data_IF_427863857487
#
_entry.id   IF_427863857487
#
_cell.length_a   1.000
_cell.length_b   1.000
_cell.length_c   1.000
_cell.angle_alpha   90.00
_cell.angle_beta   90.00
_cell.angle_gamma   90.00
#
_symmetry.space_group_name_H-M   'P 1'
#
loop_
_entity.id
_entity.type
_entity.pdbx_description
1 polymer ?
#
# COMPACT_ATOMS: atom_id res chain seq x y z
N UNK A 1 -18.89 14.16 -38.49
CA UNK A 1 -17.91 13.70 -37.91
C UNK A 1 -19.15 12.60 -36.76
N UNK A 2 -18.50 11.66 -36.65
CA UNK A 2 -19.47 10.83 -36.28
C UNK A 2 -19.73 10.47 -34.32
N UNK A 3 -20.29 11.41 -34.07
CA UNK A 3 -20.11 11.84 -32.33
C UNK A 3 -20.47 10.30 -31.60
N UNK A 4 -20.71 9.30 -31.65
CA UNK A 4 -20.28 8.19 -31.45
C UNK A 4 -18.54 7.54 -31.52
N UNK A 5 -17.55 8.13 -32.31
CA UNK A 5 -16.32 7.50 -32.02
C UNK A 5 -15.34 8.32 -31.53
N UNK A 6 -16.04 9.78 -30.98
CA UNK A 6 -15.71 10.25 -29.61
C UNK A 6 -16.10 9.28 -27.96
N UNK A 7 -16.78 9.34 -27.97
CA UNK A 7 -17.36 8.30 -26.84
C UNK A 7 -16.81 7.29 -26.68
N UNK A 8 -16.80 6.09 -27.48
CA UNK A 8 -15.61 4.84 -27.07
C UNK A 8 -14.35 5.22 -27.15
N UNK A 9 -13.75 6.19 -27.97
CA UNK A 9 -12.61 6.56 -27.36
C UNK A 9 -12.37 7.07 -26.31
N UNK A 10 -13.51 8.31 -25.70
CA UNK A 10 -13.25 8.90 -24.31
C UNK A 10 -13.56 7.69 -23.27
N UNK A 11 -14.22 6.66 -23.49
CA UNK A 11 -14.44 5.74 -22.28
C UNK A 11 -13.03 4.62 -22.63
N UNK A 12 -11.98 4.49 -23.75
CA UNK A 12 -10.98 3.60 -23.52
C UNK A 12 -10.41 4.29 -23.14
N UNK A 13 -9.66 5.86 -23.06
CA UNK A 13 -9.10 6.54 -22.67
C UNK A 13 -9.30 6.38 -20.78
N UNK A 14 -10.52 6.27 -20.73
CA UNK A 14 -10.85 6.34 -18.69
C UNK A 14 -10.55 5.32 -18.22
N UNK A 15 -10.83 4.05 -18.83
CA UNK A 15 -10.58 3.23 -18.49
C UNK A 15 -8.73 2.95 -18.11
N UNK A 16 -8.31 3.05 -19.38
CA UNK A 16 -6.76 2.83 -19.37
C UNK A 16 -6.12 3.36 -18.39
N UNK A 17 -6.66 5.21 -18.13
CA UNK A 17 -5.91 5.94 -17.32
C UNK A 17 -5.97 5.31 -15.43
N UNK A 18 -7.39 4.94 -15.97
CA UNK A 18 -7.67 4.30 -13.61
C UNK A 18 -7.21 2.87 -14.23
N UNK A 19 -6.85 2.23 -14.90
CA UNK A 19 -6.00 1.09 -14.35
C UNK A 19 -4.30 1.49 -14.29
N UNK A 20 -3.64 2.49 -15.37
CA UNK A 20 -2.33 2.94 -14.95
C UNK A 20 -2.36 3.66 -13.80
N UNK A 21 -3.18 4.49 -13.40
CA UNK A 21 -3.32 5.34 -11.57
C UNK A 21 -3.55 4.18 -10.93
N UNK A 22 -4.03 3.30 -11.05
CA UNK A 22 -3.66 2.44 -9.77
C UNK A 22 -2.48 1.53 -9.82
N UNK A 23 -2.22 0.91 -10.71
CA UNK A 23 -0.43 0.84 -11.14
C UNK A 23 0.40 1.35 -10.37
N UNK A 24 0.25 3.31 -10.24
CA UNK A 24 1.31 3.57 -10.05
C UNK A 24 1.21 4.20 -8.59
N UNK A 25 -0.22 4.00 -7.85
CA UNK A 25 -0.29 3.68 -6.36
C UNK A 25 0.46 3.02 -6.20
N UNK A 26 0.29 1.58 -6.56
CA UNK A 26 0.54 0.68 -5.49
C UNK A 26 2.49 0.18 -5.88
N UNK A 27 2.85 0.82 -7.14
CA UNK A 27 4.21 1.30 -7.07
C UNK A 27 5.16 1.98 -6.58
N UNK A 28 4.23 3.52 -5.99
CA UNK A 28 4.74 5.01 -5.53
C UNK A 28 4.81 4.19 -3.60
N UNK A 29 3.84 3.19 -3.10
CA UNK A 29 3.64 2.90 -2.13
C UNK A 29 4.56 2.01 -1.89
N UNK A 30 5.49 1.20 -2.62
CA UNK A 30 5.95 -0.42 -2.37
C UNK A 30 7.50 0.46 -2.41
N UNK A 31 7.58 1.85 -3.35
CA UNK A 31 8.78 2.78 -3.18
C UNK A 31 9.02 3.71 -1.58
N UNK A 32 8.01 4.04 -1.34
CA UNK A 32 8.10 4.26 0.66
C UNK A 32 7.96 3.23 1.06
N UNK A 33 7.32 2.28 0.65
CA UNK A 33 7.50 1.28 2.30
C UNK A 33 9.04 0.91 1.97
N UNK A 34 9.92 0.51 0.99
CA UNK A 34 11.49 0.23 1.03
C UNK A 34 12.02 1.30 1.15
N UNK A 35 11.70 2.09 1.50
CA UNK A 35 12.69 3.97 1.94
C UNK A 35 12.15 3.88 3.32
N UNK A 36 11.32 3.67 3.84
CA UNK A 36 10.75 3.65 5.30
C UNK A 36 11.35 2.55 5.94
N UNK A 37 11.54 1.51 5.24
CA UNK A 37 12.47 0.41 5.76
C UNK A 37 13.49 0.19 6.31
N UNK A 38 14.43 0.55 4.85
CA UNK A 38 16.05 0.98 4.81
C UNK A 38 16.26 2.00 5.84
N UNK A 39 16.02 3.17 5.64
CA UNK A 39 16.02 4.23 6.67
C UNK A 39 15.41 4.38 8.07
N UNK A 40 14.42 4.52 7.66
CA UNK A 40 13.83 4.85 8.92
C UNK A 40 13.33 3.52 10.37
N UNK A 41 13.22 2.44 9.49
CA UNK A 41 13.09 1.03 9.98
C UNK A 41 13.87 -0.10 10.09
N UNK A 42 15.02 0.13 9.82
CA UNK A 42 16.42 -0.41 9.61
C UNK A 42 15.85 -2.13 10.22
N UNK A 43 15.08 -2.75 11.61
CA UNK A 43 14.59 -3.39 12.33
C UNK A 43 13.47 -4.28 11.34
N UNK A 44 12.78 -3.19 10.41
CA UNK A 44 11.70 -4.61 10.02
C UNK A 44 12.17 -4.55 8.26
N UNK A 45 13.56 -3.95 8.09
CA UNK A 45 14.04 -4.97 7.15
C UNK A 45 14.56 -6.64 6.84
N UNK A 46 14.70 -6.74 8.34
CA UNK A 46 15.38 -8.18 8.96
C UNK A 46 13.95 -9.35 8.04
N UNK A 47 14.82 -10.08 7.91
CA UNK A 47 14.00 -11.02 7.64
C UNK A 47 13.34 -12.07 8.25
N UNK A 48 12.19 -12.90 8.70
CA UNK A 48 11.51 -13.18 9.57
C UNK A 48 11.01 -14.53 9.41
N UNK A 49 11.91 -15.34 10.11
CA UNK A 49 11.85 -16.39 9.32
C UNK A 49 11.22 -17.67 11.01
N UNK A 50 9.98 -17.96 10.85
CA UNK A 50 9.44 -18.78 11.72
C UNK A 50 9.87 -20.26 11.47
N UNK A 51 10.15 -20.53 12.78
CA UNK A 51 11.09 -22.19 12.89
C UNK A 51 10.39 -22.83 13.68
N UNK A 52 9.54 -23.97 13.38
CA UNK A 52 9.14 -24.85 14.40
C UNK A 52 10.84 -25.47 15.04
N UNK A 53 10.03 -25.66 16.30
CA UNK A 53 11.12 -26.50 17.45
C UNK A 53 10.77 -27.93 17.25
N UNK A 54 11.34 -28.71 16.99
CA UNK A 54 11.45 -30.21 17.06
C UNK A 54 12.62 -30.96 17.68
N UNK A 55 11.96 -31.46 19.24
CA UNK A 55 12.95 -31.74 20.15
C UNK A 55 13.35 -33.27 19.46
N UNK A 56 12.97 -33.88 18.62
CA UNK A 56 13.79 -34.95 17.99
C UNK A 56 15.02 -34.81 17.65
N UNK A 57 15.30 -33.66 16.96
CA UNK A 57 16.55 -33.60 16.09
C UNK A 57 17.39 -31.58 16.55
N UNK A 58 16.75 -31.37 17.71
CA UNK A 58 16.89 -30.39 18.34
C UNK A 58 17.14 -30.17 19.46
N UNK A 59 17.67 -29.81 20.88
CA UNK A 59 18.44 -29.52 22.27
C UNK A 59 17.60 -28.50 22.64
N UNK A 60 17.37 -29.10 23.99
CA UNK A 60 16.16 -28.02 24.60
C UNK A 60 16.65 -26.69 24.63
N UNK A 61 17.85 -25.94 24.83
CA UNK A 61 18.33 -24.89 24.55
C UNK A 61 18.21 -24.13 23.33
N UNK A 62 18.38 -24.89 22.32
CA UNK A 62 18.13 -24.22 20.77
C UNK A 62 16.49 -24.64 20.70
N UNK A 63 15.54 -25.30 21.07
CA UNK A 63 14.66 -24.85 20.99
C UNK A 63 13.82 -23.12 22.00
N UNK A 64 14.62 -23.05 23.05
CA UNK A 64 14.10 -22.05 23.86
C UNK A 64 14.88 -20.72 23.13
N UNK A 65 15.90 -20.93 22.64
CA UNK A 65 16.57 -20.12 21.93
C UNK A 65 15.63 -19.43 20.78
N UNK A 66 15.07 -20.53 20.05
CA UNK A 66 14.56 -20.39 18.86
C UNK A 66 12.67 -19.64 19.32
N UNK A 67 12.14 -19.76 20.66
CA UNK A 67 11.21 -19.42 20.43
C UNK A 67 11.64 -17.65 21.10
N UNK A 68 12.44 -17.61 21.35
CA UNK A 68 13.06 -16.09 21.33
C UNK A 68 13.61 -15.55 20.10
N UNK A 69 14.03 -16.04 19.12
CA UNK A 69 14.32 -15.66 18.00
C UNK A 69 13.20 -15.46 17.13
N UNK A 70 11.73 -16.10 17.75
CA UNK A 70 10.34 -16.15 16.64
C UNK A 70 9.53 -15.22 17.76
N UNK A 71 9.63 -14.58 18.77
CA UNK A 71 9.10 -13.64 19.37
C UNK A 71 10.04 -12.23 18.45
N UNK A 72 10.83 -12.25 17.97
CA UNK A 72 11.83 -11.23 17.55
C UNK A 72 11.12 -10.74 16.51
N UNK A 73 10.84 -12.14 15.38
CA UNK A 73 10.66 -12.21 14.40
C UNK A 73 8.81 -11.54 14.10
N UNK A 74 8.38 -12.09 15.43
CA UNK A 74 6.81 -11.67 15.25
C UNK A 74 6.51 -9.98 15.34
N UNK A 75 7.81 -9.60 16.19
CA UNK A 75 7.85 -8.14 16.33
C UNK A 75 8.06 -7.10 14.77
N UNK A 76 8.62 -7.76 14.34
CA UNK A 76 9.87 -7.61 12.89
C UNK A 76 8.25 -7.66 11.79
N UNK A 77 7.39 -8.67 12.12
CA UNK A 77 6.53 -9.02 10.98
C UNK A 77 5.41 -7.47 11.20
N UNK A 78 5.41 -7.09 12.38
CA UNK A 78 4.32 -6.14 12.42
C UNK A 78 4.82 -4.42 12.31
N UNK A 79 6.04 -4.70 12.10
CA UNK A 79 6.75 -3.54 11.62
C UNK A 79 6.50 -3.52 10.42
N UNK A 80 6.73 -4.36 9.67
CA UNK A 80 6.62 -4.15 8.13
C UNK A 80 5.37 -3.91 7.83
N UNK A 81 4.17 -4.74 8.31
CA UNK A 81 2.80 -4.31 8.45
C UNK A 81 2.16 -2.98 8.27
N UNK A 82 3.14 -2.18 9.57
CA UNK A 82 2.23 -0.66 9.75
C UNK A 82 3.11 -0.04 8.62
N UNK A 83 4.25 -0.25 7.99
CA UNK A 83 4.87 0.67 7.26
C UNK A 83 4.53 0.30 5.74
N UNK A 84 4.02 -0.85 5.63
CA UNK A 84 3.35 -1.28 3.93
C UNK A 84 1.84 -0.05 4.20
N UNK A 85 1.30 -0.42 5.23
CA UNK A 85 -0.20 0.40 5.47
C UNK A 85 0.21 2.28 5.55
N UNK A 86 1.07 2.34 6.26
CA UNK A 86 1.70 3.92 6.46
C UNK A 86 1.94 4.57 5.18
N UNK A 87 2.81 3.47 4.38
CA UNK A 87 3.31 3.64 2.89
C UNK A 87 1.66 4.11 1.66
N UNK A 88 0.62 3.30 2.46
CA UNK A 88 -0.55 3.37 1.49
C UNK A 88 -0.97 4.10 1.49
N UNK A 89 -1.49 4.53 3.03
CA UNK A 89 -2.49 6.20 3.34
C UNK A 89 -1.54 7.18 3.25
N UNK A 90 -0.26 7.62 3.22
CA UNK A 90 0.50 8.39 2.37
C UNK A 90 0.63 9.12 1.23
N UNK A 91 -0.09 8.01 0.18
CA UNK A 91 -0.12 7.83 -1.27
C UNK A 91 -1.58 8.15 -1.06
N UNK A 92 -2.12 7.23 -0.55
CA UNK A 92 -4.24 7.27 -0.87
C UNK A 92 -4.49 8.70 -0.56
N UNK A 93 -4.20 9.24 0.81
CA UNK A 93 -4.68 10.64 1.68
C UNK A 93 -4.86 11.60 0.33
N UNK A 94 -3.46 12.08 0.02
CA UNK A 94 -3.89 12.95 -1.00
C UNK A 94 -4.20 12.45 -1.88
N UNK A 95 -4.31 11.41 -2.36
CA UNK A 95 -5.06 11.19 -3.98
C UNK A 95 -7.30 11.51 -3.33
N UNK A 96 -7.45 10.46 -2.04
CA UNK A 96 -8.90 10.94 -1.98
C UNK A 96 -9.23 12.38 -1.52
N UNK A 97 -8.41 12.89 -0.97
CA UNK A 97 -8.78 13.99 -0.79
C UNK A 97 -8.74 15.41 -2.23
N UNK A 98 -7.96 14.92 -3.18
CA UNK A 98 -8.18 15.37 -4.98
C UNK A 98 -8.87 14.87 -5.36
N UNK A 99 -9.60 14.06 -5.20
CA UNK A 99 -11.07 13.12 -5.80
C UNK A 99 -11.94 14.04 -5.51
N UNK A 100 -11.88 14.35 -3.71
CA UNK A 100 -13.22 14.55 -3.14
C UNK A 100 -13.24 16.21 -3.62
N UNK A 101 -12.32 16.80 -3.59
CA UNK A 101 -11.88 18.40 -3.75
C UNK A 101 -12.43 18.23 -5.68
N UNK A 102 -12.48 17.60 -6.05
CA UNK A 102 -12.83 18.03 -7.67
C UNK A 102 -14.31 17.51 -8.14
N UNK A 103 -14.67 16.47 -6.95
CA UNK A 103 -16.35 15.96 -7.37
C UNK A 103 -17.09 17.52 -6.40
N UNK A 104 -16.58 17.80 -5.79
CA UNK A 104 -16.87 18.82 -4.67
C UNK A 104 -16.92 20.34 -5.35
N UNK A 105 -16.34 20.64 -6.41
CA UNK A 105 -16.33 21.66 -6.93
C UNK A 105 -17.28 21.43 -7.70
N UNK A 106 -17.36 20.68 -8.78
CA UNK A 106 -18.48 20.14 -9.89
C UNK A 106 -19.52 20.73 -9.45
N UNK A 107 -20.01 19.94 -7.68
CA UNK A 107 -21.47 19.78 -7.28
C UNK A 107 -21.39 20.66 -6.70
N UNK A 108 -20.64 22.07 -6.18
CA UNK A 108 -21.46 23.39 -6.26
C UNK A 108 -21.69 24.21 -7.83
N UNK A 109 -21.08 23.99 -8.71
CA UNK A 109 -21.23 24.38 -10.01
C UNK A 109 -21.96 24.20 -10.83
N UNK A 110 -22.93 22.98 -10.35
CA UNK A 110 -23.97 22.82 -10.92
C UNK A 110 -25.13 23.03 -10.14
N UNK A 111 -24.99 23.64 -8.48
CA UNK A 111 -26.02 24.44 -8.00
C UNK A 111 -26.08 25.91 -7.86
N UNK A 112 -25.21 26.53 -8.50
CA UNK A 112 -25.25 28.04 -8.82
C UNK A 112 -26.13 27.96 -10.34
N UNK A 113 -25.82 27.04 -11.27
CA UNK A 113 -26.30 27.28 -12.64
C UNK A 113 -28.12 27.11 -12.35
N UNK A 114 -28.42 26.40 -11.30
CA UNK A 114 -29.95 26.12 -11.15
C UNK A 114 -30.48 27.38 -10.20
N UNK A 115 -29.97 28.28 -9.63
CA UNK A 115 -30.37 29.78 -8.85
C UNK A 115 -30.42 30.49 -9.92
#
# INVERSE_FOLDING_TARGET
MTKGGSIILRIYFSLVAFVTLMILIFSVSDLINIVLKTYVFPAADRAAYSSYCDLSYQTQEQCDQQQKNNEESAMIQKQQEAVRDISLLLVSAPLFWLHWRIVYRDWMGEHEDKK
#
